data_IF_132793745744
#
_entry.id   IF_132793745744
#
_cell.length_a   1.000
_cell.length_b   1.000
_cell.length_c   1.000
_cell.angle_alpha   90.00
_cell.angle_beta   90.00
_cell.angle_gamma   90.00
#
_symmetry.space_group_name_H-M   'P 1'
#
loop_
_entity.id
_entity.type
_entity.pdbx_description
1 polymer ?
#
# COMPACT_ATOMS: atom_id res chain seq x y z
N UNK A 1 1.42 -9.79 11.62
CA UNK A 1 1.68 -9.63 10.05
C UNK A 1 2.57 -8.32 9.91
N UNK A 2 3.50 -8.33 9.11
CA UNK A 2 3.93 -6.98 9.05
C UNK A 2 3.59 -6.84 7.56
N UNK A 3 4.15 -4.88 8.35
CA UNK A 3 4.27 -4.04 7.76
C UNK A 3 5.01 -2.97 6.93
N UNK A 4 5.66 -3.09 5.74
CA UNK A 4 6.82 -2.04 5.69
C UNK A 4 6.47 -1.38 4.83
N UNK A 5 7.22 0.15 5.23
CA UNK A 5 7.12 0.85 4.96
C UNK A 5 8.47 1.79 3.63
N UNK A 6 8.05 1.44 2.46
CA UNK A 6 9.05 1.52 1.21
C UNK A 6 9.89 0.61 0.83
N UNK A 7 10.78 0.14 1.80
CA UNK A 7 11.77 -1.38 1.64
C UNK A 7 11.13 -2.58 2.06
N UNK A 8 10.58 -3.08 0.82
CA UNK A 8 10.66 -4.61 1.58
C UNK A 8 12.05 -5.55 1.44
N UNK A 9 12.04 -5.87 2.58
CA UNK A 9 13.60 -6.73 2.63
C UNK A 9 13.68 -7.87 1.57
N UNK A 10 15.22 -7.42 0.66
CA UNK A 10 15.01 -9.08 -0.15
C UNK A 10 14.79 -10.50 0.33
N UNK A 11 14.89 -10.43 1.41
CA UNK A 11 14.27 -11.91 1.63
C UNK A 11 12.95 -11.59 2.71
N UNK A 12 12.01 -11.88 2.33
CA UNK A 12 11.16 -11.43 3.36
C UNK A 12 10.99 -12.40 4.77
N UNK A 13 10.51 -12.53 5.40
CA UNK A 13 10.34 -13.32 6.44
C UNK A 13 9.45 -14.48 6.12
N UNK A 14 9.79 -15.83 6.96
CA UNK A 14 9.48 -16.65 6.77
C UNK A 14 8.19 -17.46 7.91
N UNK A 15 7.30 -18.12 7.75
CA UNK A 15 6.58 -18.53 8.70
C UNK A 15 6.95 -20.12 9.08
N UNK A 16 7.41 -21.01 10.12
CA UNK A 16 7.93 -22.43 10.67
C UNK A 16 7.75 -23.22 9.79
N UNK A 17 6.91 -23.28 8.67
CA UNK A 17 6.76 -23.74 7.51
C UNK A 17 8.03 -23.51 5.95
N UNK A 18 8.59 -22.77 6.28
CA UNK A 18 8.87 -22.13 5.07
C UNK A 18 8.23 -21.43 3.94
N UNK A 19 7.30 -21.13 3.99
CA UNK A 19 6.09 -20.31 3.58
C UNK A 19 6.44 -18.67 4.02
N UNK A 20 6.41 -18.12 2.87
CA UNK A 20 6.32 -16.39 3.05
C UNK A 20 5.15 -15.86 4.00
N UNK A 21 5.94 -15.54 5.06
CA UNK A 21 4.47 -14.59 5.91
C UNK A 21 3.66 -13.59 4.66
N UNK A 22 2.34 -13.46 5.36
CA UNK A 22 1.21 -12.29 4.43
C UNK A 22 2.28 -10.70 5.06
N UNK A 23 2.09 -10.20 4.17
CA UNK A 23 2.49 -8.41 5.00
C UNK A 23 2.08 -8.27 3.79
N UNK A 24 2.34 -6.29 4.20
CA UNK A 24 1.82 -5.18 3.62
C UNK A 24 3.21 -4.39 2.92
N UNK A 25 3.44 -3.72 2.00
CA UNK A 25 4.04 -2.75 1.63
C UNK A 25 3.53 -1.54 1.27
N UNK A 26 4.14 -0.66 1.87
CA UNK A 26 3.37 0.57 1.75
C UNK A 26 4.17 1.78 0.80
N UNK A 27 3.62 2.06 0.15
CA UNK A 27 4.45 4.34 -0.25
C UNK A 27 3.38 4.49 -0.43
N UNK A 28 3.93 5.71 0.46
CA UNK A 28 3.22 7.14 -0.11
C UNK A 28 3.72 7.85 -1.04
N UNK A 29 2.96 8.35 -1.95
CA UNK A 29 3.65 9.08 -3.20
C UNK A 29 3.44 10.58 -2.31
N UNK A 30 4.57 11.46 -2.59
CA UNK A 30 4.39 12.94 -2.09
C UNK A 30 3.39 13.27 -3.48
N UNK A 31 2.82 14.38 -2.99
CA UNK A 31 1.94 15.49 -3.93
C UNK A 31 2.83 16.22 -4.04
N UNK A 32 3.35 16.53 -5.56
CA UNK A 32 4.35 17.32 -5.51
C UNK A 32 3.25 19.13 -5.87
N UNK A 33 3.17 19.76 -5.01
CA UNK A 33 2.28 20.97 -5.22
C UNK A 33 3.32 21.86 -6.20
N UNK A 34 2.94 22.07 -7.32
CA UNK A 34 3.51 23.14 -8.08
C UNK A 34 4.87 23.70 -8.20
N UNK A 35 5.66 24.13 -8.89
CA UNK A 35 6.78 24.88 -9.09
C UNK A 35 6.62 25.89 -8.10
N UNK A 36 7.65 25.91 -6.66
CA UNK A 36 7.80 26.94 -5.99
C UNK A 36 6.69 26.81 -4.66
N UNK A 37 6.61 25.79 -3.34
CA UNK A 37 5.54 26.08 -2.14
C UNK A 37 6.14 27.56 -1.76
N UNK A 38 5.13 28.46 -1.40
CA UNK A 38 5.05 29.48 -0.77
C UNK A 38 5.82 29.09 0.44
N UNK A 39 6.69 30.07 1.22
CA UNK A 39 7.20 29.97 2.61
C UNK A 39 6.54 29.87 3.61
N UNK A 40 5.07 29.61 4.12
CA UNK A 40 4.05 29.44 4.72
C UNK A 40 4.54 28.18 5.09
N UNK A 41 5.04 27.80 6.00
CA UNK A 41 5.46 26.39 6.56
C UNK A 41 4.16 25.54 7.26
N UNK A 42 3.08 26.23 7.42
CA UNK A 42 1.92 26.01 8.06
C UNK A 42 0.38 25.63 7.11
N UNK A 43 0.67 25.19 5.89
CA UNK A 43 0.18 24.71 5.28
C UNK A 43 -0.34 23.01 5.58
N UNK A 44 -0.94 22.30 5.55
CA UNK A 44 -0.95 20.94 6.06
C UNK A 44 -0.65 20.15 5.00
N UNK A 45 0.72 19.77 4.80
CA UNK A 45 0.87 18.51 3.87
C UNK A 45 -0.30 17.84 3.44
N UNK A 46 -0.89 17.98 2.30
CA UNK A 46 -2.02 17.10 1.45
C UNK A 46 -1.30 15.94 1.46
N UNK A 47 -1.97 15.03 1.99
CA UNK A 47 -1.90 13.37 1.78
C UNK A 47 -1.85 13.41 -0.03
N UNK A 48 -0.63 12.85 -0.35
CA UNK A 48 -0.39 11.82 -1.78
C UNK A 48 -1.23 11.15 -2.01
N UNK A 49 -1.15 10.12 -3.12
CA UNK A 49 -1.30 9.15 -3.66
C UNK A 49 -0.61 7.88 -2.56
N UNK A 50 -1.70 7.02 -2.13
CA UNK A 50 -1.14 5.99 -1.25
C UNK A 50 -1.01 4.28 -2.32
N UNK A 51 -0.16 4.13 -2.40
CA UNK A 51 0.21 2.31 -2.95
C UNK A 51 0.98 1.39 -1.97
N UNK A 52 -0.27 0.70 -1.82
CA UNK A 52 -0.52 -0.64 -0.92
C UNK A 52 -0.38 -1.33 -2.08
N UNK A 53 0.65 -2.80 -1.67
CA UNK A 53 1.17 -4.07 -2.52
C UNK A 53 1.03 -5.21 -1.25
N UNK A 54 -0.15 -6.06 -0.89
CA UNK A 54 -0.35 -7.14 -0.47
C UNK A 54 0.55 -8.29 -0.92
N UNK A 55 0.62 -8.87 0.13
CA UNK A 55 1.57 -10.33 -0.28
C UNK A 55 1.49 -11.68 0.69
N UNK A 56 2.03 -12.69 -0.40
CA UNK A 56 1.85 -13.81 0.43
C UNK A 56 1.86 -14.96 0.35
N UNK A 57 2.38 -16.33 0.46
CA UNK A 57 2.22 -17.57 0.51
C UNK A 57 1.25 -18.29 -0.65
N UNK A 58 -0.04 -16.89 -0.86
CA UNK A 58 -0.99 -18.17 -2.12
C UNK A 58 -1.77 -17.15 -2.16
N UNK A 59 -2.23 -17.38 -3.92
CA UNK A 59 -3.18 -15.99 -4.30
C UNK A 59 -4.60 -15.78 -3.60
N UNK A 60 -5.26 -16.66 -2.91
CA UNK A 60 -6.78 -16.91 -1.85
C UNK A 60 -5.64 -16.14 -0.95
N UNK A 61 -5.07 -16.06 -0.07
CA UNK A 61 -4.51 -15.14 1.09
C UNK A 61 -4.22 -13.99 0.80
N UNK A 62 -3.86 -13.67 -0.50
CA UNK A 62 -3.39 -12.05 -1.01
C UNK A 62 -4.91 -11.48 -1.14
N UNK A 63 -5.98 -12.20 -1.90
CA UNK A 63 -7.17 -12.13 -2.11
C UNK A 63 -7.80 -11.45 -1.07
N UNK A 64 -7.78 -12.26 0.18
CA UNK A 64 -8.59 -11.91 1.04
C UNK A 64 -7.90 -10.46 1.73
N UNK A 65 -6.42 -10.42 1.99
CA UNK A 65 -6.05 -9.74 2.59
C UNK A 65 -6.04 -7.90 1.64
N UNK A 66 -5.97 -8.08 0.29
CA UNK A 66 -6.23 -6.76 -0.43
C UNK A 66 -7.93 -6.74 -0.08
N UNK A 67 -8.63 -7.54 -0.20
CA UNK A 67 -10.10 -7.26 0.46
C UNK A 67 -10.05 -6.23 1.82
N UNK A 68 -9.61 -6.82 2.27
CA UNK A 68 -9.35 -6.19 3.73
C UNK A 68 -8.80 -5.05 4.11
N UNK A 69 -7.74 -4.61 3.19
CA UNK A 69 -6.92 -3.54 3.36
C UNK A 69 -7.88 -2.87 2.48
N UNK A 70 -8.70 -2.44 1.35
CA UNK A 70 -9.60 -1.58 0.83
C UNK A 70 -10.90 -1.25 1.82
N UNK A 71 -11.45 -2.61 2.48
CA UNK A 71 -12.38 -1.92 3.42
C UNK A 71 -12.14 -1.06 4.57
N UNK A 72 -10.80 -1.21 5.29
CA UNK A 72 -9.80 -0.46 5.86
C UNK A 72 -9.64 0.72 5.70
N UNK A 73 -9.00 0.95 4.71
CA UNK A 73 -8.45 2.21 3.81
C UNK A 73 -9.39 3.34 3.10
N UNK A 74 -10.80 2.66 2.37
CA UNK A 74 -11.29 3.14 1.63
C UNK A 74 -12.49 3.96 2.62
N UNK A 75 -12.92 5.57 2.11
CA UNK A 75 -13.08 6.41 3.03
C UNK A 75 -12.66 6.52 4.43
N UNK A 76 -11.45 6.32 4.73
CA UNK A 76 -10.93 6.13 6.07
C UNK A 76 -10.49 7.85 5.82
N UNK A 77 -11.28 8.52 7.17
CA UNK A 77 -10.57 10.05 7.53
C UNK A 77 -9.31 10.08 7.95
N UNK A 78 -8.06 11.35 7.45
CA UNK A 78 -6.61 11.20 7.32
C UNK A 78 -6.42 12.52 8.31
N UNK A 79 -5.73 12.72 9.03
CA UNK A 79 -5.12 14.03 9.19
C UNK A 79 -5.11 14.64 8.19
N UNK A 80 -5.94 16.26 8.11
CA UNK A 80 -6.02 17.58 6.92
C UNK A 80 -6.71 17.22 6.25
N UNK A 81 -8.39 16.68 7.06
CA UNK A 81 -9.77 16.86 6.83
C UNK A 81 -10.10 15.99 5.73
N UNK A 82 -9.31 15.63 4.63
CA UNK A 82 -9.50 14.81 3.71
C UNK A 82 -9.70 12.91 3.90
N UNK A 83 -10.00 11.84 3.01
CA UNK A 83 -9.83 11.08 2.92
C UNK A 83 -9.17 9.95 1.82
N UNK A 84 -8.77 9.00 2.22
CA UNK A 84 -8.40 7.88 0.66
C UNK A 84 -9.37 7.59 0.42
N UNK A 85 -9.67 7.07 -1.11
CA UNK A 85 -9.99 6.26 -1.93
C UNK A 85 -9.58 5.49 -2.19
N UNK A 86 -9.79 4.34 -2.90
CA UNK A 86 -9.61 3.23 -3.47
C UNK A 86 -9.58 3.33 -4.96
N UNK A 87 -8.80 3.30 -5.82
CA UNK A 87 -8.80 3.85 -7.57
C UNK A 87 -8.30 2.30 -8.22
N UNK A 88 -9.64 3.01 -9.64
CA UNK A 88 -9.02 1.80 -10.35
C UNK A 88 -7.63 2.04 -11.07
N UNK A 89 -6.79 0.95 -11.73
CA UNK A 89 -7.85 -0.48 -11.99
C UNK A 89 -7.36 -1.63 -10.88
N UNK A 90 -8.43 -2.29 -11.13
CA UNK A 90 -8.17 -3.19 -10.11
C UNK A 90 -7.23 -4.21 -11.11
N UNK A 91 -6.14 -4.37 -10.37
CA UNK A 91 -4.65 -5.39 -10.67
C UNK A 91 -4.80 -6.75 -10.29
N UNK A 92 -4.97 -7.91 -11.39
CA UNK A 92 -5.14 -9.13 -11.06
C UNK A 92 -3.94 -9.64 -9.72
N UNK A 93 -4.15 -10.76 -9.18
CA UNK A 93 -3.14 -11.23 -8.00
C UNK A 93 -2.23 -12.05 -9.18
N UNK A 94 -0.72 -11.55 -9.19
CA UNK A 94 0.22 -12.17 -10.27
C UNK A 94 1.62 -12.93 -8.99
N UNK A 95 2.10 -13.51 -9.82
CA UNK A 95 3.04 -14.47 -8.80
C UNK A 95 4.70 -13.96 -9.50
N UNK A 96 5.28 -13.61 -8.40
CA UNK A 96 6.69 -13.03 -8.67
C UNK A 96 7.68 -14.41 -7.79
N UNK A 97 8.53 -14.56 -8.86
CA UNK A 97 9.37 -15.27 -8.90
C UNK A 97 10.66 -15.09 -8.48
N UNK A 98 11.16 -13.61 -8.67
CA UNK A 98 12.19 -12.35 -8.08
C UNK A 98 12.41 -12.65 -7.00
N UNK A 99 11.51 -12.63 -6.13
CA UNK A 99 11.53 -12.39 -4.47
C UNK A 99 11.86 -13.62 -3.76
N UNK A 100 12.90 -14.20 -3.05
CA UNK A 100 12.78 -15.31 -2.39
C UNK A 100 12.57 -15.12 -0.68
N UNK A 101 11.75 -15.69 -0.16
CA UNK A 101 10.67 -16.79 -1.08
C UNK A 101 9.73 -16.29 -1.95
N UNK A 102 9.14 -17.33 -3.05
CA UNK A 102 8.74 -16.85 -4.12
C UNK A 102 6.79 -16.42 -3.67
N UNK A 103 6.27 -15.57 -4.24
CA UNK A 103 5.19 -15.15 -3.36
C UNK A 103 3.90 -14.56 -4.60
N UNK A 104 3.04 -14.68 -3.90
CA UNK A 104 2.27 -14.17 -4.90
C UNK A 104 1.47 -12.06 -4.06
N UNK A 105 1.37 -11.25 -4.78
CA UNK A 105 1.54 -9.87 -4.36
C UNK A 105 0.11 -9.27 -5.16
N UNK A 106 -0.33 -8.60 -4.53
CA UNK A 106 -1.59 -7.37 -5.57
C UNK A 106 -1.07 -6.17 -5.09
N UNK A 107 -0.97 -5.32 -5.94
CA UNK A 107 -0.95 -3.78 -5.85
C UNK A 107 -2.38 -3.32 -6.09
N UNK A 108 -2.42 -1.96 -4.83
CA UNK A 108 -3.68 -1.28 -4.61
C UNK A 108 -3.21 0.09 -4.39
N UNK A 109 -4.23 0.60 -4.94
CA UNK A 109 -3.81 2.29 -4.85
C UNK A 109 -4.88 2.63 -4.37
N UNK A 110 -4.64 4.26 -3.73
CA UNK A 110 -5.52 4.85 -3.51
C UNK A 110 -5.21 6.47 -3.22
N UNK A 111 -5.97 6.95 -3.67
CA UNK A 111 -6.39 8.55 -3.77
C UNK A 111 -6.55 9.33 -2.87
N UNK A 112 -6.24 10.40 -2.52
CA UNK A 112 -6.46 11.20 -0.75
C UNK A 112 -7.75 12.21 -1.73
N UNK A 113 -9.10 12.27 -1.49
CA UNK A 113 -9.57 13.33 -1.85
C UNK A 113 -10.01 14.08 -0.87
N UNK A 114 -9.60 16.05 -0.61
CA UNK A 114 -10.75 17.01 0.34
C UNK A 114 -12.01 16.78 -0.57
N UNK A 115 -12.75 17.14 0.87
CA UNK A 115 -13.97 17.76 0.63
C UNK A 115 -14.29 18.69 0.00
#
# INVERSE_FOLDING_TARGET
>A
MDVYDGAVPGSAPTTTGGWIKPYLAVWTGPLREHPEQPLDYSAQETAGTLHVTTAGATAGTVRNLSQEVIRKLNRTPTPGGGEYRHTEPHVPVRFDDQVAPARFYQPLAFDYQQP
#
